data_IF_703203396403
#
_entry.id   IF_703203396403
#
_cell.length_a   1.000
_cell.length_b   1.000
_cell.length_c   1.000
_cell.angle_alpha   90.00
_cell.angle_beta   90.00
_cell.angle_gamma   90.00
#
_symmetry.space_group_name_H-M   'P 1'
#
loop_
_entity.id
_entity.type
_entity.pdbx_description
1 polymer ?
#
# COMPACT_ATOMS: atom_id res chain seq x y z
N UNK A 1 12.71 -19.44 -55.62
CA UNK A 1 13.30 -18.88 -56.49
C UNK A 1 15.01 -18.59 -56.92
N UNK A 2 15.45 -18.44 -55.95
CA UNK A 2 16.71 -17.82 -56.12
C UNK A 2 18.18 -18.88 -55.90
N UNK A 3 17.55 -20.17 -55.27
CA UNK A 3 18.83 -21.03 -55.19
C UNK A 3 19.15 -22.21 -56.28
N UNK A 4 18.64 -21.88 -57.39
CA UNK A 4 18.79 -22.75 -58.39
C UNK A 4 19.68 -21.75 -58.94
N UNK A 5 19.72 -20.82 -59.26
CA UNK A 5 20.77 -20.10 -60.41
C UNK A 5 22.22 -19.98 -59.73
N UNK A 6 22.33 -20.30 -58.55
CA UNK A 6 23.86 -20.21 -58.20
C UNK A 6 24.28 -21.70 -58.32
N UNK A 7 23.82 -23.05 -58.22
CA UNK A 7 24.57 -24.06 -58.75
C UNK A 7 24.80 -24.27 -60.15
N UNK A 8 24.09 -23.25 -61.15
CA UNK A 8 24.45 -23.60 -62.59
C UNK A 8 25.67 -22.48 -63.12
N UNK A 9 25.97 -21.58 -61.95
CA UNK A 9 26.87 -20.99 -61.87
C UNK A 9 28.56 -21.15 -61.66
N UNK A 10 28.50 -22.65 -60.80
CA UNK A 10 29.84 -22.62 -60.31
C UNK A 10 29.67 -23.76 -60.94
N UNK A 11 29.24 -24.55 -61.73
CA UNK A 11 29.22 -25.71 -62.81
C UNK A 11 30.40 -24.85 -63.85
N UNK A 12 29.79 -24.12 -64.36
CA UNK A 12 30.48 -22.88 -65.50
C UNK A 12 31.78 -22.64 -65.23
N UNK A 13 32.01 -22.04 -64.17
CA UNK A 13 33.48 -21.40 -63.92
C UNK A 13 34.62 -22.91 -63.52
N UNK A 14 33.74 -24.02 -62.92
CA UNK A 14 34.82 -25.35 -62.61
C UNK A 14 35.10 -25.58 -63.97
N UNK A 15 33.77 -25.84 -64.77
CA UNK A 15 34.37 -26.35 -66.33
C UNK A 15 34.85 -25.21 -67.66
N UNK A 16 35.39 -23.75 -67.12
CA UNK A 16 36.32 -23.19 -67.76
C UNK A 16 37.61 -23.36 -67.20
N UNK A 17 37.67 -23.34 -66.30
CA UNK A 17 39.28 -23.62 -65.82
C UNK A 17 39.82 -25.10 -65.78
N UNK A 18 38.75 -26.03 -66.03
CA UNK A 18 38.87 -27.03 -66.40
C UNK A 18 39.40 -27.45 -67.78
N UNK A 19 38.96 -26.81 -69.13
CA UNK A 19 38.75 -26.58 -70.41
C UNK A 19 40.03 -25.75 -70.47
N UNK A 20 40.36 -24.86 -69.68
CA UNK A 20 41.59 -24.15 -69.67
C UNK A 20 42.93 -24.70 -69.36
N UNK A 21 43.13 -25.83 -68.45
CA UNK A 21 43.76 -26.65 -67.91
C UNK A 21 44.16 -27.62 -69.23
N UNK A 22 42.97 -28.48 -69.68
CA UNK A 22 43.03 -29.38 -70.38
C UNK A 22 43.46 -29.05 -71.61
N UNK A 23 43.06 -27.62 -72.10
CA UNK A 23 44.13 -27.14 -73.42
C UNK A 23 45.20 -26.96 -73.32
N UNK A 24 45.72 -26.34 -71.85
CA UNK A 24 47.16 -26.61 -71.81
C UNK A 24 48.09 -27.70 -71.56
N UNK A 25 47.58 -28.64 -71.22
CA UNK A 25 47.48 -30.12 -71.24
C UNK A 25 47.65 -30.58 -72.73
N UNK A 26 46.84 -30.57 -73.24
CA UNK A 26 46.63 -30.71 -74.46
C UNK A 26 47.71 -30.07 -75.29
N UNK A 27 48.43 -28.88 -75.21
CA UNK A 27 49.43 -28.49 -76.16
C UNK A 27 50.58 -28.82 -75.91
N UNK A 28 50.57 -29.65 -75.01
CA UNK A 28 52.35 -29.67 -74.04
C UNK A 28 52.21 -31.31 -75.09
N UNK A 29 51.46 -31.96 -75.05
CA UNK A 29 51.00 -33.30 -75.22
C UNK A 29 51.33 -33.06 -76.96
N UNK A 30 50.60 -32.17 -77.75
CA UNK A 30 51.04 -32.43 -79.04
C UNK A 30 52.17 -31.75 -79.30
N UNK A 31 53.48 -30.97 -78.97
CA UNK A 31 54.52 -30.95 -79.06
C UNK A 31 55.77 -32.00 -79.00
N UNK A 32 55.01 -33.08 -78.38
CA UNK A 32 56.16 -34.39 -78.68
C UNK A 32 55.64 -34.83 -79.82
N UNK A 33 54.71 -35.16 -80.30
CA UNK A 33 54.15 -35.71 -81.44
C UNK A 33 54.56 -35.14 -83.02
N UNK A 34 54.23 -33.82 -83.70
CA UNK A 34 54.10 -33.40 -84.88
C UNK A 34 55.68 -32.28 -85.18
N UNK A 35 56.11 -32.23 -85.96
CA UNK A 35 56.93 -31.23 -86.54
C UNK A 35 56.14 -30.21 -86.49
N UNK A 36 55.08 -30.03 -87.19
CA UNK A 36 54.39 -28.42 -87.69
C UNK A 36 53.64 -28.26 -86.64
N UNK A 37 53.48 -28.54 -85.05
CA UNK A 37 52.29 -28.11 -84.53
C UNK A 37 52.63 -27.03 -83.98
N UNK A 38 53.81 -26.47 -83.87
CA UNK A 38 54.37 -25.35 -83.13
C UNK A 38 53.48 -23.89 -83.11
N UNK A 39 52.89 -23.94 -84.61
CA UNK A 39 51.98 -22.69 -84.70
C UNK A 39 50.27 -22.68 -83.82
N UNK A 40 49.42 -24.31 -83.87
CA UNK A 40 48.79 -24.69 -82.77
C UNK A 40 49.31 -24.53 -81.08
N UNK A 41 49.84 -24.91 -80.81
CA UNK A 41 50.49 -24.82 -80.05
C UNK A 41 50.65 -23.53 -79.11
N UNK A 42 51.22 -22.79 -79.56
CA UNK A 42 51.34 -21.32 -79.38
C UNK A 42 49.83 -20.64 -79.27
N UNK A 43 48.75 -20.85 -80.00
CA UNK A 43 47.53 -20.66 -80.23
C UNK A 43 46.97 -20.77 -78.97
N UNK A 44 46.97 -22.39 -79.00
CA UNK A 44 46.35 -23.49 -77.69
C UNK A 44 46.50 -22.79 -76.56
N UNK A 45 48.32 -22.20 -76.14
CA UNK A 45 48.42 -21.40 -74.88
C UNK A 45 48.29 -20.44 -74.64
N UNK A 46 48.10 -19.64 -75.46
CA UNK A 46 47.80 -18.09 -75.61
C UNK A 46 46.37 -17.98 -75.57
N UNK A 47 45.34 -18.98 -75.77
CA UNK A 47 43.80 -19.16 -75.64
C UNK A 47 43.94 -19.94 -74.08
N UNK A 48 44.19 -20.60 -74.24
CA UNK A 48 44.54 -21.30 -73.02
C UNK A 48 44.40 -20.69 -71.40
N UNK A 49 45.79 -19.88 -71.61
CA UNK A 49 46.05 -18.45 -70.55
C UNK A 49 45.07 -17.53 -70.28
N UNK A 50 44.38 -17.13 -71.76
CA UNK A 50 43.29 -15.77 -71.58
C UNK A 50 42.20 -16.28 -70.93
N UNK A 51 41.83 -17.75 -71.42
CA UNK A 51 39.89 -18.15 -70.64
C UNK A 51 40.62 -18.78 -68.98
N UNK A 52 41.84 -19.07 -68.77
CA UNK A 52 42.18 -19.39 -67.86
C UNK A 52 42.05 -18.10 -66.53
N UNK A 53 42.83 -17.02 -67.32
CA UNK A 53 42.93 -15.77 -66.50
C UNK A 53 41.56 -15.41 -66.53
N UNK A 54 40.84 -15.13 -67.21
CA UNK A 54 39.22 -14.33 -67.22
C UNK A 54 38.40 -15.39 -65.93
N UNK A 55 38.90 -16.96 -66.01
CA UNK A 55 38.41 -17.67 -65.11
C UNK A 55 38.25 -17.11 -63.79
N UNK A 56 40.03 -17.42 -63.60
CA UNK A 56 40.00 -16.97 -62.02
C UNK A 56 40.00 -15.75 -61.83
N UNK A 57 39.85 -14.41 -62.74
CA UNK A 57 38.95 -13.24 -62.65
C UNK A 57 37.64 -13.16 -61.54
N UNK A 58 37.27 -13.95 -62.48
CA UNK A 58 35.72 -14.01 -62.13
C UNK A 58 35.64 -14.58 -61.08
N UNK A 59 36.48 -16.14 -60.36
CA UNK A 59 36.35 -16.79 -59.17
C UNK A 59 37.27 -15.78 -57.76
N UNK A 60 38.48 -14.46 -58.28
CA UNK A 60 38.60 -13.77 -57.17
C UNK A 60 37.62 -12.19 -56.89
N UNK A 61 36.71 -12.08 -57.99
CA UNK A 61 35.76 -10.64 -57.78
C UNK A 61 34.79 -11.12 -56.79
N UNK A 62 34.30 -12.72 -57.28
CA UNK A 62 32.76 -13.03 -56.66
C UNK A 62 33.47 -13.62 -54.93
N UNK A 63 34.79 -14.34 -54.89
CA UNK A 63 35.47 -13.92 -53.26
C UNK A 63 35.56 -12.77 -52.60
N UNK A 64 35.69 -11.62 -53.22
CA UNK A 64 36.05 -10.48 -52.62
C UNK A 64 34.58 -9.86 -52.22
N UNK A 65 33.65 -9.87 -53.37
CA UNK A 65 32.29 -9.70 -53.25
C UNK A 65 32.05 -10.87 -52.44
N UNK A 66 31.70 -12.01 -51.64
CA UNK A 66 31.31 -12.58 -50.32
C UNK A 66 31.87 -12.28 -49.45
N UNK A 67 32.97 -12.18 -49.62
CA UNK A 67 33.87 -11.50 -47.98
C UNK A 67 33.56 -10.07 -48.00
N UNK A 68 33.59 -8.96 -48.37
CA UNK A 68 32.49 -7.95 -48.08
C UNK A 68 31.12 -8.02 -48.14
N UNK A 69 30.63 -8.97 -48.26
CA UNK A 69 28.73 -8.97 -47.96
C UNK A 69 28.85 -9.52 -46.76
N UNK A 70 30.00 -10.75 -46.38
CA UNK A 70 30.31 -11.07 -45.01
C UNK A 70 30.46 -10.23 -43.59
N UNK A 71 31.25 -9.15 -43.84
CA UNK A 71 32.01 -8.27 -43.51
C UNK A 71 30.97 -7.25 -43.42
N UNK A 72 30.26 -6.87 -44.06
CA UNK A 72 29.27 -5.59 -44.62
C UNK A 72 28.35 -6.15 -43.33
N UNK A 73 27.67 -7.28 -43.61
CA UNK A 73 26.49 -7.94 -42.91
C UNK A 73 26.82 -7.87 -41.34
N UNK A 74 28.09 -8.66 -40.99
CA UNK A 74 28.46 -8.77 -39.39
C UNK A 74 28.72 -7.26 -38.74
N UNK A 75 29.34 -6.21 -39.43
CA UNK A 75 29.41 -5.08 -39.03
C UNK A 75 28.29 -4.12 -39.22
N UNK A 76 27.12 -4.49 -39.99
CA UNK A 76 25.67 -3.99 -39.39
C UNK A 76 25.12 -4.76 -38.25
N UNK A 77 24.92 -5.85 -38.03
CA UNK A 77 24.45 -6.65 -37.10
C UNK A 77 25.12 -6.36 -35.98
N UNK A 78 26.40 -5.98 -35.59
CA UNK A 78 27.16 -5.70 -34.62
C UNK A 78 26.60 -4.29 -34.04
N UNK A 79 26.77 -2.99 -35.66
CA UNK A 79 25.92 -2.02 -35.09
C UNK A 79 24.64 -2.12 -34.69
N UNK A 80 23.32 -2.58 -35.12
CA UNK A 80 22.21 -2.57 -35.07
C UNK A 80 22.01 -3.14 -33.62
N UNK A 81 22.88 -4.15 -32.57
CA UNK A 81 23.01 -4.68 -31.39
C UNK A 81 23.58 -3.77 -30.78
N UNK A 82 24.74 -2.68 -31.06
CA UNK A 82 25.13 -1.44 -30.10
C UNK A 82 23.80 -0.59 -30.21
N UNK A 83 23.28 -0.42 -30.98
CA UNK A 83 21.90 0.89 -31.28
C UNK A 83 20.73 0.00 -30.63
N UNK A 84 20.41 -0.67 -30.82
CA UNK A 84 20.03 -1.71 -29.89
C UNK A 84 19.95 -1.50 -28.16
N UNK A 85 20.75 -2.15 -27.90
CA UNK A 85 21.59 -1.55 -26.21
C UNK A 85 21.45 -0.61 -26.06
N UNK A 86 22.01 0.47 -26.61
CA UNK A 86 21.77 1.83 -26.10
C UNK A 86 20.43 2.38 -25.92
N UNK A 87 19.47 1.79 -27.35
CA UNK A 87 17.97 2.18 -26.62
C UNK A 87 17.27 1.25 -25.44
N UNK A 88 17.99 0.17 -25.54
CA UNK A 88 17.26 -0.29 -24.60
C UNK A 88 18.03 0.32 -22.86
N UNK A 89 19.02 0.61 -22.65
CA UNK A 89 19.57 1.44 -21.53
C UNK A 89 19.02 3.12 -21.41
N UNK A 90 18.78 3.56 -22.36
CA UNK A 90 18.18 4.69 -22.29
C UNK A 90 16.89 4.05 -21.95
N UNK A 91 15.90 3.50 -22.77
CA UNK A 91 14.10 3.30 -22.05
C UNK A 91 14.28 2.63 -20.69
N UNK A 92 15.36 2.14 -19.91
CA UNK A 92 15.48 1.90 -19.01
C UNK A 92 15.63 2.45 -18.30
N UNK A 93 16.62 3.78 -18.26
CA UNK A 93 16.96 4.52 -17.58
C UNK A 93 15.69 5.57 -17.24
N UNK A 94 15.10 6.43 -18.28
CA UNK A 94 13.69 7.03 -19.00
C UNK A 94 12.36 6.14 -17.56
N UNK A 95 12.66 4.54 -17.97
CA UNK A 95 11.61 4.16 -16.86
C UNK A 95 11.98 4.29 -15.46
N UNK A 96 12.86 4.02 -15.01
CA UNK A 96 13.35 4.36 -13.32
C UNK A 96 13.18 5.94 -13.38
N UNK A 97 13.75 6.69 -13.70
CA UNK A 97 13.53 8.22 -13.31
C UNK A 97 11.98 8.33 -13.51
N UNK A 98 11.19 7.71 -14.10
CA UNK A 98 9.40 8.07 -14.16
C UNK A 98 8.93 7.02 -12.87
N UNK A 99 9.26 5.96 -12.52
CA UNK A 99 9.10 5.10 -11.29
C UNK A 99 9.84 5.69 -10.01
N UNK A 100 10.35 6.87 -10.08
CA UNK A 100 11.10 7.63 -9.14
C UNK A 100 9.93 8.84 -8.39
N UNK A 101 9.49 9.38 -9.84
CA UNK A 101 9.09 10.46 -10.11
C UNK A 101 7.55 10.22 -9.50
N UNK A 102 7.10 8.73 -9.96
CA UNK A 102 5.56 8.66 -9.56
C UNK A 102 5.99 7.86 -7.91
N UNK A 103 6.70 7.32 -7.62
CA UNK A 103 7.21 7.10 -6.45
C UNK A 103 7.47 8.32 -5.11
N UNK A 104 7.81 9.18 -5.56
CA UNK A 104 7.72 10.64 -4.69
C UNK A 104 6.68 11.76 -5.03
N UNK A 105 5.51 11.76 -5.88
CA UNK A 105 4.71 11.88 -5.81
C UNK A 105 3.43 10.97 -4.63
N UNK A 106 3.95 10.03 -4.93
CA UNK A 106 2.57 9.05 -4.08
C UNK A 106 3.48 9.52 -2.18
N UNK A 107 4.03 9.02 -2.13
CA UNK A 107 4.98 9.54 -0.63
C UNK A 107 4.90 11.23 -0.70
N UNK A 108 4.42 11.76 -1.21
CA UNK A 108 3.85 13.69 -1.38
C UNK A 108 2.56 13.20 -0.40
N UNK A 109 2.06 12.62 -1.90
CA UNK A 109 0.59 12.57 -1.68
C UNK A 109 0.22 11.82 0.32
N UNK A 110 0.56 11.19 0.04
CA UNK A 110 0.45 10.05 1.53
C UNK A 110 0.68 11.09 2.71
N UNK A 111 1.93 12.18 2.41
CA UNK A 111 2.57 12.58 3.62
C UNK A 111 1.19 13.64 3.83
N UNK A 112 1.12 14.75 2.92
CA UNK A 112 -0.68 15.78 2.60
C UNK A 112 -1.52 15.16 3.35
N UNK A 113 -1.78 13.63 3.24
CA UNK A 113 -3.38 13.13 3.56
C UNK A 113 -3.22 12.98 4.86
N UNK A 114 -2.18 12.47 5.27
CA UNK A 114 -1.77 11.98 6.73
C UNK A 114 -1.71 13.45 7.54
N UNK A 115 -1.12 14.83 7.09
CA UNK A 115 -1.21 15.98 7.79
C UNK A 115 -2.62 16.59 7.72
N UNK A 116 -3.86 16.10 7.60
CA UNK A 116 -5.09 16.81 7.14
C UNK A 116 -5.62 15.82 8.08
N UNK A 117 -5.03 14.73 7.97
CA UNK A 117 -5.78 13.74 9.04
C UNK A 117 -5.55 14.17 10.21
N UNK A 118 -4.32 14.56 10.80
CA UNK A 118 -3.85 14.43 12.43
C UNK A 118 -4.29 16.14 12.71
N UNK A 119 -4.43 16.92 11.34
CA UNK A 119 -4.91 18.03 11.64
C UNK A 119 -6.46 18.36 12.36
N UNK A 120 -7.15 17.56 11.79
CA UNK A 120 -8.59 17.03 11.56
C UNK A 120 -8.94 17.03 13.19
N UNK A 121 -7.89 15.35 13.49
CA UNK A 121 -7.79 15.33 15.00
C UNK A 121 -7.65 16.06 16.10
N UNK A 122 -6.23 16.91 15.49
CA UNK A 122 -5.96 17.55 17.09
C UNK A 122 -6.40 18.99 16.93
N UNK A 123 -7.37 19.23 16.26
CA UNK A 123 -8.30 20.56 16.59
C UNK A 123 -9.06 20.54 17.95
N UNK A 124 -9.52 19.50 18.21
CA UNK A 124 -10.36 19.46 19.63
C UNK A 124 -8.95 19.96 20.45
N UNK A 125 -8.33 19.89 20.29
CA UNK A 125 -6.98 20.72 21.71
C UNK A 125 -7.06 22.02 21.38
N UNK A 126 -6.78 22.47 20.25
CA UNK A 126 -7.11 24.13 20.02
C UNK A 126 -8.14 24.90 20.49
N UNK A 127 -9.05 24.44 20.24
CA UNK A 127 -10.78 24.64 20.04
C UNK A 127 -11.46 23.78 20.39
N UNK A 128 -12.40 23.48 21.70
CA UNK A 128 -13.77 22.60 21.96
C UNK A 128 -14.72 22.86 20.76
N UNK A 129 -15.23 22.46 19.74
CA UNK A 129 -16.14 22.89 19.31
C UNK A 129 -17.31 21.72 18.28
N UNK A 130 -18.27 21.99 18.11
CA UNK A 130 -18.75 20.88 17.41
C UNK A 130 -18.30 20.38 15.62
N UNK A 131 -17.39 21.38 15.26
CA UNK A 131 -16.82 20.96 14.27
C UNK A 131 -15.24 20.17 14.23
N UNK A 132 -15.06 20.39 15.23
CA UNK A 132 -13.49 20.35 15.79
C UNK A 132 -14.03 18.61 16.31
N UNK A 133 -14.82 18.56 17.01
CA UNK A 133 -15.18 16.89 17.28
C UNK A 133 -15.66 16.03 16.44
N UNK A 134 -16.70 16.45 15.65
CA UNK A 134 -17.17 15.86 14.46
C UNK A 134 -16.13 15.43 13.50
N UNK A 135 -15.15 16.39 13.02
CA UNK A 135 -14.35 16.40 11.89
C UNK A 135 -13.44 15.32 12.92
N UNK A 136 -12.64 15.37 14.18
CA UNK A 136 -11.55 14.29 14.57
C UNK A 136 -12.22 12.93 14.50
N UNK A 137 -13.77 12.81 14.92
CA UNK A 137 -14.68 11.78 15.11
C UNK A 137 -14.19 10.95 13.81
N UNK A 138 -15.24 11.32 12.50
CA UNK A 138 -15.25 11.19 11.73
C UNK A 138 -13.92 10.68 10.85
N UNK A 139 -12.80 11.52 11.28
CA UNK A 139 -11.18 11.16 10.43
C UNK A 139 -11.16 9.77 11.05
N UNK A 140 -11.64 9.76 12.21
CA UNK A 140 -10.55 8.51 12.79
C UNK A 140 -11.95 7.16 12.76
N UNK A 141 -13.15 7.36 12.36
CA UNK A 141 -14.11 6.66 11.74
C UNK A 141 -13.54 5.93 10.42
N UNK A 142 -13.43 6.99 9.38
CA UNK A 142 -13.01 6.67 8.35
C UNK A 142 -11.68 5.95 8.07
N UNK A 143 -10.97 6.03 9.44
CA UNK A 143 -9.64 5.25 9.12
C UNK A 143 -9.90 3.79 9.85
N UNK A 144 -11.39 3.52 10.85
CA UNK A 144 -11.73 1.89 11.47
C UNK A 144 -11.04 2.61 12.39
N UNK A 145 -9.77 3.70 13.26
CA UNK A 145 -9.75 3.70 13.96
C UNK A 145 -10.52 4.05 15.35
N UNK A 146 -11.86 4.54 15.33
CA UNK A 146 -13.07 3.87 15.98
C UNK A 146 -13.95 3.67 15.33
N UNK A 147 -15.26 2.76 15.92
CA UNK A 147 -16.36 2.95 15.41
C UNK A 147 -17.17 4.15 15.48
N UNK A 148 -18.59 3.62 15.65
CA UNK A 148 -19.64 4.99 16.33
C UNK A 148 -19.52 5.80 17.26
N UNK A 149 -18.84 5.08 18.24
CA UNK A 149 -18.72 5.27 19.35
C UNK A 149 -17.54 5.37 20.43
N UNK A 150 -16.72 6.45 20.94
CA UNK A 150 -15.90 6.35 21.88
C UNK A 150 -16.02 6.34 23.52
N UNK A 151 -15.55 5.59 24.58
CA UNK A 151 -16.06 5.98 25.75
C UNK A 151 -14.36 7.07 26.30
N UNK A 152 -14.86 7.56 27.02
CA UNK A 152 -13.62 8.57 27.27
C UNK A 152 -13.69 9.19 29.13
N UNK A 153 -13.16 8.66 29.73
CA UNK A 153 -12.94 9.11 31.06
C UNK A 153 -13.48 11.08 31.23
N UNK A 154 -14.45 11.31 32.05
CA UNK A 154 -14.48 12.50 32.65
C UNK A 154 -13.37 13.24 33.51
N UNK A 155 -12.42 12.51 33.63
CA UNK A 155 -11.70 13.19 35.19
C UNK A 155 -10.49 12.34 34.59
N UNK A 156 -9.50 11.98 36.05
CA UNK A 156 -8.16 12.10 36.29
C UNK A 156 -8.32 10.42 36.68
N UNK A 157 -9.16 10.19 37.20
CA UNK A 157 -9.31 8.88 37.91
C UNK A 157 -9.81 7.50 36.69
N UNK A 158 -9.84 6.73 37.33
CA UNK A 158 -10.22 5.34 36.51
C UNK A 158 -11.69 5.60 37.24
N UNK A 159 -12.14 5.66 38.16
CA UNK A 159 -12.92 5.53 38.70
C UNK A 159 -14.31 6.73 38.28
N UNK A 160 -13.63 7.96 38.00
CA UNK A 160 -14.53 9.45 37.49
C UNK A 160 -15.50 8.81 35.94
N UNK A 161 -16.66 9.53 36.08
CA UNK A 161 -17.83 9.49 35.34
C UNK A 161 -17.37 8.95 33.81
N UNK A 162 -18.00 8.31 33.17
CA UNK A 162 -17.68 7.94 31.59
C UNK A 162 -18.40 8.43 30.49
N UNK A 163 -18.20 9.42 29.81
CA UNK A 163 -18.91 10.02 28.31
C UNK A 163 -18.89 9.34 27.15
N UNK A 164 -19.55 8.45 26.84
CA UNK A 164 -19.79 8.28 25.40
C UNK A 164 -19.77 9.52 24.31
N UNK A 165 -18.72 9.48 23.62
CA UNK A 165 -19.03 10.46 22.55
C UNK A 165 -19.45 9.38 21.11
N UNK A 166 -20.58 9.55 20.66
CA UNK A 166 -21.30 8.95 19.61
C UNK A 166 -21.41 9.63 18.25
N UNK A 167 -20.77 8.98 17.30
CA UNK A 167 -21.63 9.43 15.80
C UNK A 167 -22.51 8.78 15.59
N UNK A 168 -23.76 10.57 15.88
CA UNK A 168 -25.36 9.68 15.49
C UNK A 168 -25.69 10.14 14.39
N UNK A 169 -26.77 9.66 13.49
CA UNK A 169 -27.68 10.12 12.86
C UNK A 169 -29.13 10.84 13.40
N UNK A 170 -29.21 11.96 13.54
CA UNK A 170 -30.80 12.57 14.10
C UNK A 170 -31.86 11.77 13.34
N UNK A 171 -32.44 10.61 13.62
CA UNK A 171 -33.62 9.81 13.01
C UNK A 171 -34.99 11.25 13.74
N UNK A 172 -35.30 12.19 13.03
CA UNK A 172 -36.35 12.50 12.76
C UNK A 172 -37.85 11.79 12.47
N UNK A 173 -38.59 11.27 13.29
CA UNK A 173 -39.29 10.68 13.26
C UNK A 173 -40.81 11.17 12.75
N UNK A 174 -40.77 11.66 10.94
CA UNK A 174 -41.55 12.11 10.47
C UNK A 174 -42.52 11.30 10.21
N UNK A 175 -43.99 11.59 10.11
CA UNK A 175 -45.10 10.45 9.51
C UNK A 175 -45.05 10.02 8.30
N UNK A 176 -44.20 10.54 7.24
CA UNK A 176 -44.28 10.40 5.91
C UNK A 176 -43.00 9.31 5.43
N UNK A 177 -41.89 9.27 6.04
CA UNK A 177 -40.83 8.78 5.65
C UNK A 177 -39.15 9.17 6.87
N UNK A 178 -38.76 8.43 6.54
CA UNK A 178 -37.19 8.35 7.35
C UNK A 178 -36.28 9.47 6.69
N UNK A 179 -36.14 10.74 6.57
CA UNK A 179 -34.99 11.23 5.91
C UNK A 179 -33.64 11.39 6.81
N UNK A 180 -32.74 10.40 6.90
CA UNK A 180 -31.32 10.80 7.80
C UNK A 180 -31.42 12.08 7.82
N UNK A 181 -30.94 13.59 8.67
CA UNK A 181 -30.48 14.46 9.00
C UNK A 181 -29.25 14.57 8.67
N UNK A 182 -28.50 16.04 9.24
CA UNK A 182 -27.29 15.78 8.90
C UNK A 182 -26.43 15.14 10.48
N UNK A 183 -25.47 14.41 10.31
CA UNK A 183 -24.95 13.66 11.77
C UNK A 183 -24.63 14.82 12.84
N UNK A 184 -25.24 13.93 14.09
CA UNK A 184 -24.95 14.98 14.79
C UNK A 184 -24.16 14.16 16.25
N UNK A 185 -23.46 14.87 17.25
CA UNK A 185 -22.91 14.33 18.15
C UNK A 185 -23.89 13.81 19.08
N UNK A 186 -23.57 12.22 19.87
CA UNK A 186 -24.48 12.39 20.92
C UNK A 186 -23.40 11.71 22.06
N UNK A 187 -23.92 12.72 22.99
CA UNK A 187 -23.18 12.63 24.49
C UNK A 187 -24.18 11.80 25.49
N UNK A 188 -23.43 10.98 25.89
CA UNK A 188 -24.41 9.91 26.63
C UNK A 188 -23.67 9.96 28.07
N UNK A 189 -24.38 9.67 29.06
CA UNK A 189 -23.18 9.31 30.36
C UNK A 189 -24.14 8.21 31.11
N UNK A 190 -22.97 7.22 31.14
CA UNK A 190 -23.89 5.86 31.71
C UNK A 190 -23.35 5.70 33.68
N UNK A 191 -24.77 5.57 33.95
CA UNK A 191 -24.52 5.61 35.48
C UNK A 191 -24.98 4.61 35.86
N UNK A 192 -23.73 3.60 36.63
CA UNK A 192 -23.67 2.39 37.06
C UNK A 192 -22.96 1.49 35.88
N UNK A 193 -21.39 1.87 35.78
CA UNK A 193 -20.99 0.17 34.62
C UNK A 193 -21.17 -0.74 35.34
N UNK A 194 -21.83 -1.93 36.17
CA UNK A 194 -21.98 -2.66 36.83
C UNK A 194 -23.15 -3.33 35.80
N UNK A 195 -23.81 -2.53 34.99
CA UNK A 195 -25.49 -3.05 34.53
C UNK A 195 -25.49 -1.97 33.60
N UNK A 196 -24.13 -2.53 32.27
CA UNK A 196 -24.30 -2.40 31.39
C UNK A 196 -25.04 -3.30 30.23
N UNK A 197 -26.20 -3.56 30.81
CA UNK A 197 -27.62 -4.45 29.93
C UNK A 197 -29.04 -3.28 30.18
N UNK A 198 -28.74 -2.43 31.47
CA UNK A 198 -30.46 -1.44 32.05
C UNK A 198 -29.96 -0.38 32.59
N UNK A 199 -29.05 -0.07 32.77
CA UNK A 199 -28.72 1.21 33.41
C UNK A 199 -28.79 2.51 33.04
N UNK A 200 -29.45 3.07 33.32
CA UNK A 200 -30.03 4.73 32.98
C UNK A 200 -29.05 5.52 32.09
N UNK A 201 -29.04 5.97 30.50
CA UNK A 201 -28.49 6.59 29.83
C UNK A 201 -29.31 7.89 29.88
N UNK A 202 -28.65 9.12 30.48
CA UNK A 202 -28.91 10.17 29.71
C UNK A 202 -27.90 10.63 28.50
N UNK A 203 -28.73 11.12 27.84
CA UNK A 203 -28.01 11.60 26.18
C UNK A 203 -28.70 12.71 25.94
N UNK A 204 -27.94 13.35 25.25
CA UNK A 204 -27.97 14.96 24.86
C UNK A 204 -27.09 14.58 23.48
N UNK A 205 -28.23 15.16 22.58
CA UNK A 205 -27.37 15.76 21.02
C UNK A 205 -26.73 16.95 21.13
N UNK A 206 -25.47 17.16 20.04
CA UNK A 206 -24.29 17.63 19.69
C UNK A 206 -25.01 18.50 18.85
N UNK A 207 -25.59 19.24 17.90
CA UNK A 207 -25.66 19.95 17.36
C UNK A 207 -24.56 20.90 16.69
N UNK A 208 -24.70 21.55 15.59
CA UNK A 208 -23.77 22.32 14.46
C UNK A 208 -24.07 23.67 15.70
N UNK A 209 -24.73 24.19 15.90
CA UNK A 209 -25.95 25.47 16.34
C UNK A 209 -25.55 25.17 18.06
N UNK A 210 -25.08 24.31 18.64
CA UNK A 210 -25.05 24.34 20.10
C UNK A 210 -23.84 24.76 20.26
N UNK A 211 -23.42 25.49 21.66
CA UNK A 211 -22.04 25.14 22.32
C UNK A 211 -21.63 24.22 23.39
N UNK A 212 -20.63 24.09 23.53
CA UNK A 212 -20.49 22.81 24.43
C UNK A 212 -20.95 22.96 25.32
N UNK A 213 -21.05 24.27 26.37
CA UNK A 213 -21.49 24.21 27.18
C UNK A 213 -22.83 23.89 27.67
N UNK A 214 -23.56 24.74 26.42
CA UNK A 214 -24.61 24.73 26.69
C UNK A 214 -25.84 23.01 26.25
N UNK A 215 -24.79 22.01 25.30
CA UNK A 215 -24.42 20.77 25.70
C UNK A 215 -24.15 19.73 26.95
N UNK A 216 -23.38 20.48 27.63
CA UNK A 216 -23.11 19.59 29.14
C UNK A 216 -24.01 20.54 30.40
N UNK A 217 -24.50 21.54 30.19
CA UNK A 217 -25.46 22.08 30.65
C UNK A 217 -26.81 21.65 30.78
N UNK A 218 -27.37 20.79 29.56
CA UNK A 218 -28.26 20.01 29.02
C UNK A 218 -28.25 18.01 29.89
N UNK A 219 -27.03 18.04 29.66
CA UNK A 219 -26.55 16.54 30.14
C UNK A 219 -26.44 16.22 31.40
N UNK A 220 -26.15 17.52 32.28
CA UNK A 220 -25.95 17.92 33.76
C UNK A 220 -27.58 17.97 34.21
N UNK A 221 -28.56 19.15 33.58
CA UNK A 221 -29.72 18.71 34.45
C UNK A 221 -30.49 17.98 34.04
N UNK A 222 -30.16 17.44 32.83
CA UNK A 222 -31.24 15.33 33.24
C UNK A 222 -30.55 15.00 34.14
N UNK A 223 -29.45 14.79 33.91
CA UNK A 223 -28.72 13.84 35.27
C UNK A 223 -28.96 14.24 36.36
N UNK A 224 -29.53 15.24 36.77
CA UNK A 224 -29.53 15.76 38.62
C UNK A 224 -31.28 15.42 38.31
N UNK A 225 -32.29 15.77 37.39
CA UNK A 225 -33.51 14.96 37.35
C UNK A 225 -33.81 13.64 37.67
N UNK A 226 -32.87 13.18 36.81
CA UNK A 226 -32.97 11.14 36.85
C UNK A 226 -32.05 10.98 38.67
N UNK A 227 -31.35 11.73 39.17
CA UNK A 227 -31.29 11.55 40.58
C UNK A 227 -29.96 11.50 40.75
N UNK A 228 -28.98 11.80 39.48
CA UNK A 228 -27.54 11.70 39.40
C UNK A 228 -26.52 12.53 39.29
N UNK A 229 -27.13 13.26 39.91
CA UNK A 229 -26.53 15.03 40.03
C UNK A 229 -24.95 14.79 40.72
N UNK A 230 -24.87 13.60 41.77
CA UNK A 230 -23.57 13.86 42.28
C UNK A 230 -22.21 12.89 41.40
N UNK A 231 -23.13 12.04 40.41
CA UNK A 231 -22.02 11.51 39.65
C UNK A 231 -21.93 12.24 38.52
N UNK A 232 -22.68 13.24 38.23
CA UNK A 232 -22.00 14.58 37.08
C UNK A 232 -21.14 15.66 37.64
N UNK A 233 -21.01 15.28 38.54
CA UNK A 233 -20.05 16.29 39.50
C UNK A 233 -18.83 15.92 39.56
N UNK A 234 -18.57 14.93 39.13
CA UNK A 234 -16.79 13.95 38.85
C UNK A 234 -16.52 14.33 37.15
N UNK A 235 -17.36 14.99 36.44
CA UNK A 235 -16.93 15.56 35.19
C UNK A 235 -16.76 16.20 34.72
N UNK A 236 -15.07 16.74 34.62
CA UNK A 236 -14.39 17.43 33.96
C UNK A 236 -14.66 17.51 32.76
N UNK A 237 -15.28 18.40 31.82
CA UNK A 237 -15.42 19.00 30.37
C UNK A 237 -14.29 18.69 29.76
N UNK A 238 -12.95 20.01 30.65
CA UNK A 238 -11.84 19.97 29.44
C UNK A 238 -11.41 18.77 29.63
N UNK A 239 -10.78 17.92 30.63
CA UNK A 239 -10.14 16.78 30.72
C UNK A 239 -10.79 15.68 29.95
N UNK A 240 -12.18 15.76 29.89
CA UNK A 240 -12.87 14.72 28.86
C UNK A 240 -12.08 14.73 27.37
N UNK A 241 -12.25 16.23 26.96
CA UNK A 241 -11.90 16.39 25.20
C UNK A 241 -10.70 16.51 25.34
N UNK A 242 -9.45 17.00 26.37
CA UNK A 242 -8.17 16.32 26.42
C UNK A 242 -8.02 14.79 26.29
N UNK A 243 -8.92 14.40 26.63
CA UNK A 243 -8.59 12.39 26.77
C UNK A 243 -9.27 11.91 25.90
N UNK A 244 -10.36 12.88 24.64
CA UNK A 244 -10.61 12.34 23.74
C UNK A 244 -9.74 12.50 22.09
N UNK A 245 -9.26 13.36 22.37
CA UNK A 245 -8.36 13.87 22.11
C UNK A 245 -6.81 13.64 21.67
N UNK A 246 -6.67 13.19 22.80
CA UNK A 246 -5.66 11.90 23.07
C UNK A 246 -5.53 10.54 22.40
N UNK A 247 -6.82 10.62 22.96
CA UNK A 247 -7.49 8.67 22.43
C UNK A 247 -7.55 8.36 20.79
N UNK A 248 -8.38 9.74 20.63
CA UNK A 248 -8.20 9.76 18.81
C UNK A 248 -6.79 9.77 18.42
N UNK A 249 -5.50 10.92 19.00
CA UNK A 249 -4.84 10.63 17.85
C UNK A 249 -3.96 9.26 18.35
N UNK A 250 -3.93 8.93 19.46
CA UNK A 250 -3.41 7.55 20.01
C UNK A 250 -4.01 6.07 18.81
N UNK A 251 -5.25 6.38 18.60
CA UNK A 251 -5.92 5.42 17.47
C UNK A 251 -5.34 5.30 16.00
N UNK A 252 -5.79 6.48 15.96
CA UNK A 252 -5.01 7.29 14.56
C UNK A 252 -3.73 6.64 14.05
N UNK A 253 -2.76 7.28 14.60
CA UNK A 253 -1.43 7.15 14.54
C UNK A 253 -1.24 5.28 14.87
N UNK A 254 -1.88 4.60 15.88
CA UNK A 254 -2.22 2.62 15.69
C UNK A 254 -2.58 2.53 14.85
N UNK A 255 -3.35 2.91 13.83
CA UNK A 255 -4.12 2.58 12.48
C UNK A 255 -3.39 2.30 11.67
N UNK A 256 -2.47 4.16 11.49
CA UNK A 256 -1.61 3.89 10.60
C UNK A 256 -0.46 2.98 10.66
N UNK A 257 -0.05 2.90 11.72
CA UNK A 257 1.21 2.34 11.35
C UNK A 257 2.39 3.05 11.67
N UNK A 258 1.73 4.14 12.27
CA UNK A 258 3.17 5.40 12.49
C UNK A 258 4.36 5.01 13.49
N UNK A 259 5.56 5.59 13.14
CA UNK A 259 6.45 5.25 13.65
C UNK A 259 6.69 6.10 15.17
N UNK A 260 6.94 4.88 16.07
CA UNK A 260 5.83 5.72 17.47
C UNK A 260 5.11 5.77 17.73
N UNK A 261 4.10 4.84 17.29
CA UNK A 261 2.67 4.71 17.80
C UNK A 261 2.70 3.51 18.63
N UNK A 262 2.30 4.13 20.18
CA UNK A 262 2.68 2.62 20.98
C UNK A 262 1.46 1.45 21.13
N UNK A 263 0.03 2.31 20.38
CA UNK A 263 -1.29 1.43 20.48
C UNK A 263 -1.14 0.41 19.29
N UNK A 264 -1.56 -1.03 19.41
CA UNK A 264 -1.70 -1.76 18.53
C UNK A 264 -2.55 -0.87 17.31
N UNK A 265 -2.82 -1.88 16.21
CA UNK A 265 -4.00 -1.58 14.75
C UNK A 265 -5.13 -1.58 15.09
N UNK A 266 -5.78 -1.72 16.45
CA UNK A 266 -7.12 -1.79 16.24
C UNK A 266 -8.11 -0.86 16.87
N UNK A 267 -9.09 -1.07 16.90
CA UNK A 267 -10.41 -0.05 17.41
C UNK A 267 -10.64 0.46 18.74
N UNK A 268 -10.41 1.84 18.88
CA UNK A 268 -10.82 2.34 20.39
C UNK A 268 -11.77 2.18 20.68
N UNK A 269 -12.48 1.75 21.90
CA UNK A 269 -13.48 1.33 22.29
C UNK A 269 -13.78 2.54 23.73
N UNK A 270 -12.56 2.41 24.87
CA UNK A 270 -12.83 2.91 25.76
C UNK A 270 -11.54 4.20 26.20
N UNK A 271 -11.48 4.91 27.08
CA UNK A 271 -10.01 5.68 26.98
C UNK A 271 -10.31 5.93 28.76
N UNK A 272 -9.57 4.84 29.16
CA UNK A 272 -9.50 4.70 30.45
C UNK A 272 -8.90 6.35 31.40
N UNK A 273 -7.22 5.95 31.06
CA UNK A 273 -6.63 7.65 31.57
C UNK A 273 -5.65 7.70 30.27
N UNK A 274 -4.44 8.56 30.77
CA UNK A 274 -3.67 9.16 29.74
C UNK A 274 -2.44 8.09 29.04
N UNK A 275 -2.16 6.95 29.81
CA UNK A 275 -1.35 6.07 29.02
C UNK A 275 -2.34 4.42 29.31
N UNK A 276 -3.94 4.41 29.50
CA UNK A 276 -4.62 3.30 29.44
C UNK A 276 -5.62 3.17 28.49
N UNK A 277 -5.60 1.96 27.34
CA UNK A 277 -7.47 2.12 26.27
C UNK A 277 -7.93 0.78 26.63
N UNK A 278 -9.06 0.88 25.98
CA UNK A 278 -9.40 -0.66 25.79
C UNK A 278 -9.46 -0.44 23.99
N UNK A 279 -9.34 -1.36 23.42
CA UNK A 279 -9.73 -1.87 22.03
C UNK A 279 -10.20 -3.17 21.87
N UNK A 280 -10.82 -3.41 20.70
CA UNK A 280 -11.14 -4.40 20.02
C UNK A 280 -10.46 -5.51 20.46
N UNK A 281 -9.07 -5.59 20.92
CA UNK A 281 -7.49 -6.22 20.80
C UNK A 281 -7.68 -6.74 22.36
N UNK A 282 -7.94 -5.68 23.19
CA UNK A 282 -7.74 -6.19 24.93
C UNK A 282 -7.56 -4.54 25.44
N UNK A 283 -7.37 -4.48 26.53
CA UNK A 283 -6.62 -3.80 27.69
C UNK A 283 -5.38 -3.28 27.34
N UNK A 284 -4.84 -2.03 26.71
CA UNK A 284 -3.32 -1.45 25.94
C UNK A 284 -2.91 -0.55 26.85
N UNK A 285 -1.90 -0.86 27.38
CA UNK A 285 -0.75 0.59 28.15
C UNK A 285 0.40 0.88 27.06
N UNK A 286 0.36 1.93 27.25
CA UNK A 286 1.87 2.80 26.82
C UNK A 286 2.72 2.07 26.67
N UNK A 287 3.19 1.64 28.00
CA UNK A 287 4.49 0.87 27.89
C UNK A 287 4.81 -0.41 27.61
N UNK A 288 3.72 -1.33 27.80
CA UNK A 288 3.54 -2.38 27.65
C UNK A 288 3.16 -3.06 26.62
N UNK A 289 2.22 -2.51 25.70
CA UNK A 289 1.52 -3.11 24.60
C UNK A 289 0.18 -3.77 25.17
N UNK A 290 -0.38 -4.37 24.53
CA UNK A 290 -1.46 -5.62 24.82
C UNK A 290 -0.96 -6.26 26.13
N UNK A 291 -2.09 -5.80 27.50
CA UNK A 291 -1.62 -6.28 28.83
C UNK A 291 -2.80 -7.66 29.15
N UNK A 292 -4.09 -7.41 28.37
CA UNK A 292 -5.00 -8.19 28.34
C UNK A 292 -5.78 -8.29 27.13
N UNK A 293 -5.66 -9.56 26.57
CA UNK A 293 -5.82 -9.32 25.09
C UNK A 293 -7.54 -9.99 25.84
N UNK A 294 -8.35 -9.39 24.50
CA UNK A 294 -9.50 -9.25 24.41
C UNK A 294 -10.15 -11.10 24.68
N UNK A 295 -9.74 -12.33 24.09
CA UNK A 295 -10.30 -13.38 24.72
C UNK A 295 -9.83 -13.83 25.86
N UNK A 296 -8.89 -12.78 26.84
CA UNK A 296 -8.98 -12.98 28.26
C UNK A 296 -10.34 -12.37 28.67
N UNK A 297 -10.52 -11.63 28.19
CA UNK A 297 -11.78 -10.80 29.01
C UNK A 297 -13.23 -11.45 28.52
N UNK A 298 -13.17 -12.06 27.23
CA UNK A 298 -14.66 -12.86 27.19
C UNK A 298 -15.16 -13.64 28.55
N UNK A 299 -16.40 -13.46 28.89
CA UNK A 299 -17.23 -14.18 30.00
C UNK A 299 -17.19 -15.74 29.26
N UNK A 300 -16.72 -16.79 29.84
CA UNK A 300 -17.20 -17.85 29.94
C UNK A 300 -18.53 -17.79 30.33
N UNK A 301 -19.41 -18.18 29.54
CA UNK A 301 -21.05 -18.52 29.83
C UNK A 301 -21.26 -19.44 30.51
N UNK A 302 -21.08 -19.55 32.24
CA UNK A 302 -21.22 -19.99 33.19
C UNK A 302 -21.99 -19.44 34.12
N UNK A 303 -23.06 -19.87 33.98
CA UNK A 303 -24.35 -19.55 34.57
C UNK A 303 -23.91 -18.91 35.94
N UNK A 304 -23.44 -20.04 36.71
CA UNK A 304 -23.59 -20.23 38.33
C UNK A 304 -22.02 -19.66 38.94
N UNK A 305 -20.64 -19.11 38.39
CA UNK A 305 -19.97 -18.49 39.02
C UNK A 305 -19.35 -16.99 38.44
N UNK A 306 -18.98 -16.48 39.68
CA UNK A 306 -18.21 -15.04 39.29
C UNK A 306 -17.35 -14.88 38.60
N UNK A 307 -17.48 -14.31 37.63
CA UNK A 307 -16.35 -14.16 36.36
C UNK A 307 -14.85 -14.16 36.72
N UNK A 308 -14.21 -15.22 36.58
CA UNK A 308 -13.02 -15.67 36.36
C UNK A 308 -12.17 -14.28 35.79
N UNK A 309 -11.77 -13.34 36.64
CA UNK A 309 -11.18 -11.94 36.10
C UNK A 309 -9.66 -12.74 35.90
N UNK A 310 -8.71 -12.09 34.84
CA UNK A 310 -7.55 -11.97 34.86
C UNK A 310 -6.30 -11.70 36.09
N UNK A 311 -5.60 -12.38 36.38
CA UNK A 311 -5.33 -11.72 37.21
C UNK A 311 -4.63 -10.60 37.04
N UNK A 312 -4.17 -9.42 37.99
CA UNK A 312 -3.80 -7.87 38.02
C UNK A 312 -1.98 -8.53 37.35
N UNK A 313 -1.53 -7.53 36.64
CA UNK A 313 0.19 -7.72 36.39
C UNK A 313 1.00 -7.27 37.76
N UNK A 314 1.97 -7.58 38.11
CA UNK A 314 3.02 -7.47 39.29
C UNK A 314 2.88 -6.00 40.11
N UNK A 315 2.61 -4.92 38.76
CA UNK A 315 2.87 -3.49 38.54
C UNK A 315 1.51 -2.85 38.30
N UNK A 316 0.20 -3.41 38.77
CA UNK A 316 -0.80 -2.78 38.75
C UNK A 316 -1.76 -3.27 39.35
N UNK A 317 -2.22 -1.93 40.48
CA UNK A 317 -2.67 -2.18 41.84
C UNK A 317 -4.08 -3.27 41.72
N UNK A 318 -4.71 -3.90 42.15
CA UNK A 318 -5.83 -5.20 42.20
C UNK A 318 -6.79 -4.62 42.34
N UNK A 319 -7.19 -3.34 42.85
CA UNK A 319 -8.58 -2.31 42.43
C UNK A 319 -8.57 -1.86 41.43
N UNK A 320 -7.14 -1.60 40.92
CA UNK A 320 -7.28 0.03 39.70
C UNK A 320 -7.51 -1.45 38.54
N UNK A 321 -6.78 -2.96 38.71
CA UNK A 321 -6.60 -3.68 37.38
C UNK A 321 -8.49 -4.30 37.48
N UNK A 322 -9.38 -4.70 38.65
CA UNK A 322 -10.10 -5.09 38.61
C UNK A 322 -11.16 -3.61 38.07
N UNK A 323 -11.09 -2.59 37.96
CA UNK A 323 -12.35 -1.60 37.51
C UNK A 323 -12.12 -1.11 36.03
N UNK A 324 -10.47 -1.51 35.65
CA UNK A 324 -10.01 -1.66 34.21
C UNK A 324 -10.55 -2.86 33.34
N UNK A 325 -10.58 -4.31 34.24
CA UNK A 325 -11.10 -4.93 33.87
C UNK A 325 -12.51 -5.18 33.53
N UNK A 326 -13.74 -4.68 34.23
CA UNK A 326 -14.68 -4.52 34.50
C UNK A 326 -15.09 -3.66 32.93
N UNK A 327 -14.92 -2.56 32.85
CA UNK A 327 -15.18 -1.65 31.56
C UNK A 327 -14.70 -2.00 30.27
N UNK A 328 -13.22 -2.90 30.12
CA UNK A 328 -13.72 -3.31 29.03
C UNK A 328 -14.17 -4.79 28.46
N UNK A 329 -14.12 -5.13 29.78
CA UNK A 329 -15.34 -6.52 29.50
C UNK A 329 -16.55 -6.04 28.74
N UNK A 330 -17.36 -4.73 29.64
CA UNK A 330 -18.53 -4.22 28.92
C UNK A 330 -18.19 -3.50 27.25
N UNK A 331 -17.32 -3.17 27.13
CA UNK A 331 -17.06 -2.61 25.88
C UNK A 331 -17.11 -3.54 25.00
N UNK A 332 -16.35 -4.65 25.06
CA UNK A 332 -15.98 -6.04 24.11
C UNK A 332 -17.23 -6.32 24.48
N UNK A 333 -18.17 -7.08 24.67
CA UNK A 333 -19.49 -7.30 25.10
C UNK A 333 -20.19 -6.87 23.97
N UNK A 334 -20.50 -5.63 23.79
CA UNK A 334 -21.21 -4.72 22.60
C UNK A 334 -20.57 -4.51 21.60
N UNK A 335 -19.46 -5.06 21.51
CA UNK A 335 -18.53 -4.92 20.11
C UNK A 335 -18.64 -5.89 19.37
N UNK A 336 -18.99 -7.23 19.93
CA UNK A 336 -19.00 -8.54 19.69
C UNK A 336 -20.09 -8.99 19.15
N UNK A 337 -21.36 -8.23 19.01
CA UNK A 337 -22.81 -8.16 19.37
C UNK A 337 -23.09 -8.01 17.97
N UNK A 338 -22.35 -7.18 17.01
CA UNK A 338 -22.32 -6.71 15.76
C UNK A 338 -21.12 -7.55 14.83
#
# INVERSE_FOLDING_TARGET
MRREQTGIRKGFIVLWTAVGLALLGGATALVDGWQDASFWSSVLVNLGTTIFLAGFLVWLERRLVATTRTVAKEAATEAASEAAMVATEEATRVLNDRLDAIQERFERQLAEQAAQEDSAVSGIADEVSYESVMAAMETANKLGAVEQEVHVSGGDRLTDPVVSVALATEQQQIDYGSYSEPRVIGLALAVDTRLLGTGYVVESLWTKDDDPITVFGRLRSEMVRVGYGPEFKGVNVQRLFQNLNRGLEDAVAGRRGDQGAWRSPGTLLDVLSDDWVVSNRGIEHREHGIVCPAIALRAKRTFDKEPDLPPAPEWVDEERWGHMVTRARARLINYMMF
#
